data_IF_105974987123
#
_entry.id   IF_105974987123
#
_cell.length_a   1.000
_cell.length_b   1.000
_cell.length_c   1.000
_cell.angle_alpha   90.00
_cell.angle_beta   90.00
_cell.angle_gamma   90.00
#
_symmetry.space_group_name_H-M   'P 1'
#
loop_
_entity.id
_entity.type
_entity.pdbx_description
1 polymer ?
#
# COMPACT_ATOMS: atom_id res chain seq x y z
N UNK A 1 7.70 1.55 -23.76
CA UNK A 1 7.28 1.95 -22.32
C UNK A 1 6.61 2.97 -21.52
N UNK A 2 5.53 3.09 -21.80
CA UNK A 2 4.40 4.20 -21.39
C UNK A 2 4.96 4.90 -20.21
N UNK A 3 6.19 5.66 -20.15
CA UNK A 3 6.44 6.73 -19.36
C UNK A 3 5.38 7.70 -18.70
N UNK A 4 4.73 7.18 -17.19
CA UNK A 4 3.28 8.39 -16.83
C UNK A 4 4.32 9.40 -16.60
N UNK A 5 3.25 10.61 -17.04
CA UNK A 5 3.87 12.07 -17.48
C UNK A 5 3.86 12.38 -15.96
N UNK A 6 5.05 12.77 -15.40
CA UNK A 6 5.52 13.18 -14.06
C UNK A 6 4.81 14.04 -12.98
N UNK A 7 3.87 14.36 -13.53
CA UNK A 7 2.50 15.30 -12.82
C UNK A 7 0.81 15.18 -12.78
N UNK A 8 0.66 14.56 -13.61
CA UNK A 8 -0.64 13.79 -13.52
C UNK A 8 -1.47 12.90 -12.42
N UNK A 9 -2.29 12.87 -11.78
CA UNK A 9 -2.95 11.92 -10.82
C UNK A 9 -3.23 10.91 -11.71
N UNK A 10 -3.05 9.31 -11.98
CA UNK A 10 -3.62 8.49 -12.31
C UNK A 10 -5.06 7.88 -11.71
N UNK A 11 -5.85 7.71 -12.26
CA UNK A 11 -7.07 7.64 -11.57
C UNK A 11 -6.77 5.57 -12.22
N UNK A 12 -6.21 4.97 -11.36
CA UNK A 12 -6.49 3.48 -11.26
C UNK A 12 -7.62 3.50 -11.56
N UNK A 13 -8.40 2.18 -12.69
CA UNK A 13 -9.46 0.90 -12.83
C UNK A 13 -8.99 -0.09 -11.96
N UNK A 14 -7.64 -0.41 -12.21
CA UNK A 14 -7.23 -1.57 -11.78
C UNK A 14 -5.79 -1.28 -10.68
N UNK A 15 -5.94 -1.91 -9.64
CA UNK A 15 -4.08 -2.31 -9.21
C UNK A 15 -4.16 -3.73 -8.71
N UNK A 16 -2.84 -4.08 -9.01
CA UNK A 16 -2.47 -5.27 -8.61
C UNK A 16 -1.04 -6.11 -8.37
N UNK A 17 -0.54 -6.88 -7.25
CA UNK A 17 0.84 -7.36 -7.01
C UNK A 17 0.64 -8.60 -7.45
N UNK A 18 2.15 -8.88 -7.84
CA UNK A 18 2.54 -10.64 -7.54
C UNK A 18 3.69 -10.51 -7.51
N UNK A 19 3.93 -11.19 -6.19
CA UNK A 19 4.99 -11.66 -5.80
C UNK A 19 6.12 -12.47 -7.07
N UNK A 20 7.35 -12.32 -6.95
CA UNK A 20 8.09 -13.21 -8.02
C UNK A 20 9.98 -13.50 -7.08
N UNK A 21 9.96 -14.96 -7.21
CA UNK A 21 11.24 -14.92 -6.75
C UNK A 21 12.39 -15.43 -7.71
N UNK A 22 13.51 -14.18 -7.52
CA UNK A 22 14.22 -14.17 -8.57
C UNK A 22 15.72 -15.03 -7.98
N UNK A 23 16.24 -16.32 -8.38
CA UNK A 23 17.13 -17.02 -7.76
C UNK A 23 16.58 -17.45 -6.39
N UNK A 24 16.74 -18.37 -5.47
CA UNK A 24 16.49 -19.11 -4.37
C UNK A 24 16.06 -18.59 -3.25
N UNK A 25 16.73 -17.22 -3.18
CA UNK A 25 16.34 -16.60 -1.76
C UNK A 25 16.03 -14.78 -2.61
N UNK A 26 16.39 -14.18 -3.55
CA UNK A 26 15.59 -12.54 -3.84
C UNK A 26 14.14 -12.85 -4.33
N UNK A 27 13.33 -11.81 -3.11
CA UNK A 27 12.09 -11.58 -3.96
C UNK A 27 11.94 -10.69 -4.03
N UNK A 28 11.23 -10.39 -5.46
CA UNK A 28 10.72 -9.69 -6.00
C UNK A 28 8.99 -8.96 -6.38
N UNK A 29 8.34 -7.78 -6.40
CA UNK A 29 7.32 -7.92 -6.54
C UNK A 29 6.97 -7.06 -7.37
N UNK A 30 5.91 -7.11 -8.48
CA UNK A 30 5.39 -6.72 -9.76
C UNK A 30 4.16 -6.23 -9.10
N UNK A 31 4.25 -4.72 -9.05
CA UNK A 31 3.13 -3.95 -8.98
C UNK A 31 2.82 -3.45 -10.65
N UNK A 32 1.26 -3.82 -10.48
CA UNK A 32 0.23 -3.63 -11.77
C UNK A 32 -0.62 -2.58 -11.44
N UNK A 33 -0.67 -1.29 -12.13
CA UNK A 33 -1.56 -0.18 -12.62
C UNK A 33 -2.01 -0.52 -13.88
N UNK A 34 -3.19 -0.34 -14.00
CA UNK A 34 -3.78 -0.02 -15.18
C UNK A 34 -5.34 1.07 -14.69
N UNK A 35 -4.92 2.01 -15.74
CA UNK A 35 -5.58 3.27 -16.18
C UNK A 35 -7.13 2.96 -16.42
N UNK A 36 -8.03 3.96 -16.24
CA UNK A 36 -9.07 3.64 -16.72
C UNK A 36 -9.33 3.48 -18.55
N UNK A 37 -8.16 4.63 -18.83
CA UNK A 37 -7.94 4.41 -20.53
C UNK A 37 -7.23 3.74 -20.87
N UNK A 38 -7.30 2.20 -19.84
CA UNK A 38 -7.09 1.02 -20.06
C UNK A 38 -5.36 0.56 -20.59
N UNK A 39 -4.96 1.96 -20.63
CA UNK A 39 -2.76 1.90 -20.33
C UNK A 39 -2.56 1.02 -19.10
N UNK A 40 -1.61 0.29 -19.21
CA UNK A 40 -1.02 -0.37 -18.21
C UNK A 40 0.24 -0.17 -17.66
N UNK A 41 0.86 -0.32 -16.58
CA UNK A 41 2.56 -0.33 -16.18
C UNK A 41 2.43 -0.95 -15.12
N UNK A 42 3.41 -1.55 -15.38
CA UNK A 42 4.09 -2.77 -14.43
C UNK A 42 5.68 -2.18 -13.77
N UNK A 43 5.68 -2.01 -12.19
CA UNK A 43 6.59 -1.59 -11.82
C UNK A 43 7.32 -2.62 -10.48
N UNK A 44 8.66 -2.82 -10.53
CA UNK A 44 9.48 -3.86 -10.50
C UNK A 44 9.67 -3.25 -9.19
N UNK A 45 9.50 -4.03 -8.08
CA UNK A 45 9.63 -3.62 -6.92
C UNK A 45 10.90 -4.55 -5.89
N UNK A 46 11.99 -4.58 -5.50
CA UNK A 46 12.89 -5.21 -4.01
C UNK A 46 12.16 -5.55 -3.43
N UNK A 47 12.11 -5.87 -2.45
CA UNK A 47 11.82 -6.57 -1.28
C UNK A 47 11.86 -5.15 -0.39
N UNK A 48 12.83 -4.41 0.22
CA UNK A 48 12.64 -3.22 0.80
C UNK A 48 12.21 -1.94 0.16
N UNK A 49 11.94 -1.77 -0.92
CA UNK A 49 11.15 -1.00 -1.84
C UNK A 49 9.70 -1.50 -1.65
N UNK A 50 8.88 -2.84 -1.19
CA UNK A 50 7.64 -3.58 -0.99
C UNK A 50 7.58 -3.09 0.35
N UNK A 51 8.59 -3.12 1.41
CA UNK A 51 8.30 -3.49 2.69
C UNK A 51 7.96 -1.46 2.97
N UNK A 52 8.84 -0.77 2.13
CA UNK A 52 8.23 0.87 2.69
C UNK A 52 7.26 1.14 2.08
N UNK A 53 7.11 0.46 1.05
CA UNK A 53 5.17 0.62 0.28
C UNK A 53 3.95 0.01 1.21
N UNK A 54 4.47 -0.33 1.90
CA UNK A 54 3.42 -0.77 2.37
C UNK A 54 3.11 -0.26 4.08
N UNK A 55 4.33 0.15 4.66
CA UNK A 55 4.17 1.51 5.64
C UNK A 55 3.61 2.70 4.94
N UNK A 56 4.20 3.29 3.95
CA UNK A 56 3.61 4.63 3.42
C UNK A 56 1.58 4.54 3.46
N UNK A 57 1.62 3.10 2.83
CA UNK A 57 0.02 2.86 2.11
C UNK A 57 -0.83 2.83 3.36
N UNK A 58 -0.41 2.17 4.33
CA UNK A 58 -1.33 1.65 5.70
C UNK A 58 -1.11 2.92 6.69
N UNK A 59 -0.49 4.33 6.18
CA UNK A 59 -0.02 5.31 7.35
C UNK A 59 -1.31 6.25 6.80
N UNK A 60 -1.21 6.23 5.02
CA UNK A 60 -1.82 7.04 4.49
C UNK A 60 -3.63 6.92 4.54
N UNK A 61 -3.68 5.49 4.48
CA UNK A 61 -5.50 4.78 4.98
C UNK A 61 -5.71 4.95 6.17
N UNK A 62 -4.49 5.02 7.03
CA UNK A 62 -4.99 5.27 8.59
C UNK A 62 -5.08 6.87 8.66
N UNK A 63 -5.01 7.73 8.00
CA UNK A 63 -5.25 9.36 7.61
C UNK A 63 -6.50 9.08 6.74
N UNK A 64 -7.03 8.11 6.38
CA UNK A 64 -8.17 8.44 5.56
C UNK A 64 -8.99 7.90 6.13
N UNK A 65 -9.33 6.77 7.22
CA UNK A 65 -10.18 6.39 7.94
C UNK A 65 -9.63 6.77 9.12
N UNK A 66 -10.25 8.07 9.69
CA UNK A 66 -9.74 8.16 11.12
C UNK A 66 -10.39 7.31 12.34
N UNK A 67 -9.56 6.75 13.31
CA UNK A 67 -10.12 5.81 14.28
C UNK A 67 -11.55 5.61 14.57
N UNK A 68 -12.24 4.66 14.27
CA UNK A 68 -13.26 4.73 14.80
C UNK A 68 -13.64 4.55 15.80
N UNK A 69 -12.80 4.62 17.03
CA UNK A 69 -12.54 4.83 18.54
C UNK A 69 -11.43 6.25 18.55
N UNK A 70 -11.62 7.35 19.31
CA UNK A 70 -11.19 8.44 20.21
C UNK A 70 -10.19 7.24 20.67
N UNK A 71 -8.88 8.31 20.85
CA UNK A 71 -8.22 7.47 22.28
C UNK A 71 -8.43 7.50 23.44
N UNK A 72 -9.77 8.14 23.47
CA UNK A 72 -10.69 8.28 25.23
C UNK A 72 -11.35 7.00 25.36
N UNK A 73 -11.80 6.07 24.16
CA UNK A 73 -12.50 5.40 23.98
C UNK A 73 -11.81 4.06 24.15
N UNK A 74 -10.76 4.24 23.38
CA UNK A 74 -9.41 3.07 23.16
C UNK A 74 -8.67 3.20 25.26
N UNK A 75 -8.59 4.21 25.52
CA UNK A 75 -8.09 4.03 26.68
C UNK A 75 -9.16 3.47 27.66
N UNK A 76 -10.51 3.83 27.81
CA UNK A 76 -11.39 3.49 28.42
C UNK A 76 -11.99 1.98 28.32
N UNK A 77 -11.42 1.16 27.04
CA UNK A 77 -12.10 0.08 26.88
C UNK A 77 -10.34 -1.00 27.18
N UNK A 78 -9.01 -0.26 27.17
CA UNK A 78 -7.51 -0.79 27.68
C UNK A 78 -8.10 -1.10 29.27
N UNK A 79 -8.45 0.28 30.10
CA UNK A 79 -8.79 0.09 31.32
C UNK A 79 -10.01 -0.78 31.53
N UNK A 80 -11.26 -0.86 30.87
CA UNK A 80 -12.47 -1.91 31.10
C UNK A 80 -11.58 -3.16 31.30
N UNK A 81 -10.91 -3.68 30.09
CA UNK A 81 -10.34 -4.79 30.28
C UNK A 81 -8.45 -5.39 30.86
N UNK A 82 -8.45 -4.38 31.26
CA UNK A 82 -6.94 -4.33 32.69
C UNK A 82 -5.51 -4.65 31.64
N UNK A 83 -5.84 -4.40 30.37
CA UNK A 83 -4.43 -4.82 29.54
C UNK A 83 -3.96 -3.23 29.72
N UNK A 84 -2.67 -3.26 29.75
CA UNK A 84 -1.71 -1.56 30.32
C UNK A 84 -0.43 -2.15 29.14
#
# INVERSE_FOLDING_TARGET
MAIFKRSEAVKAKKVGAHARYVDEDVQRVDLKVTSTDGETAVIDLSLDQTRQLVVDLTNAYGACRPALLDQKQVDRITAFFGMR
#
